data_IF_673624370612
#
_entry.id   IF_673624370612
#
_cell.length_a   1.000
_cell.length_b   1.000
_cell.length_c   1.000
_cell.angle_alpha   90.00
_cell.angle_beta   90.00
_cell.angle_gamma   90.00
#
_symmetry.space_group_name_H-M   'P 1'
#
loop_
_entity.id
_entity.type
_entity.pdbx_description
1 polymer ?
#
# COMPACT_ATOMS: atom_id res chain seq x y z
N UNK A 1 7.29 2.93 -5.99
CA UNK A 1 6.91 1.68 -6.42
C UNK A 1 7.65 0.65 -7.62
N UNK A 2 7.76 -0.39 -7.36
CA UNK A 2 8.55 -1.08 -8.44
C UNK A 2 7.17 -1.38 -9.70
N UNK A 3 6.09 -0.84 -9.64
CA UNK A 3 5.33 -1.13 -10.50
C UNK A 3 5.38 0.44 -11.20
N UNK A 4 6.07 1.10 -10.94
CA UNK A 4 5.88 2.52 -11.81
C UNK A 4 7.52 2.57 -12.41
N UNK A 5 8.27 1.25 -12.61
CA UNK A 5 9.44 0.95 -13.54
C UNK A 5 8.54 0.92 -14.64
N UNK A 6 7.69 -0.22 -15.29
CA UNK A 6 6.94 -0.17 -16.38
C UNK A 6 6.70 0.97 -16.96
N UNK A 7 5.72 1.90 -16.22
CA UNK A 7 5.74 2.92 -16.82
C UNK A 7 6.96 4.02 -17.30
N UNK A 8 7.77 4.05 -16.46
CA UNK A 8 8.96 5.01 -16.77
C UNK A 8 9.57 4.48 -17.91
N UNK A 9 9.84 3.23 -18.52
CA UNK A 9 10.32 2.65 -19.33
C UNK A 9 9.47 2.86 -20.78
N UNK A 10 8.43 2.79 -20.65
CA UNK A 10 7.70 3.39 -22.11
C UNK A 10 7.64 4.88 -22.21
N UNK A 11 7.72 5.78 -21.10
CA UNK A 11 8.19 7.05 -21.07
C UNK A 11 9.04 7.73 -21.44
N UNK A 12 10.32 6.92 -21.26
CA UNK A 12 11.48 7.11 -21.51
C UNK A 12 11.89 6.63 -23.18
N UNK A 13 11.11 6.00 -23.60
CA UNK A 13 10.83 4.76 -24.91
C UNK A 13 10.35 5.78 -25.95
N UNK A 14 9.39 6.80 -25.24
CA UNK A 14 8.38 7.52 -26.08
C UNK A 14 7.64 6.49 -27.22
N UNK A 15 6.85 5.69 -25.90
CA UNK A 15 5.73 4.40 -26.51
C UNK A 15 4.62 5.03 -25.71
N UNK A 16 3.59 4.87 -25.89
CA UNK A 16 2.06 5.13 -25.57
C UNK A 16 1.91 4.36 -24.25
N UNK A 17 1.89 4.24 -23.23
CA UNK A 17 1.95 3.32 -22.18
C UNK A 17 0.74 3.12 -22.08
N UNK A 18 -0.15 1.31 -22.38
CA UNK A 18 -1.01 0.63 -21.83
C UNK A 18 -2.45 1.24 -20.93
N UNK A 19 -3.80 1.41 -21.49
CA UNK A 19 -4.57 2.00 -20.37
C UNK A 19 -4.82 1.14 -18.98
N UNK A 20 -4.63 0.22 -19.59
CA UNK A 20 -4.66 -1.28 -18.03
C UNK A 20 -3.20 -1.42 -17.03
N UNK A 21 -2.13 -0.42 -17.64
CA UNK A 21 -0.84 0.01 -16.46
C UNK A 21 -1.34 0.93 -15.86
N UNK A 22 -1.75 0.83 -14.02
CA UNK A 22 -1.75 1.67 -13.05
C UNK A 22 -0.77 2.56 -12.62
N UNK A 23 0.48 2.06 -13.20
CA UNK A 23 1.99 2.77 -12.75
C UNK A 23 2.01 4.05 -13.27
N UNK A 24 2.70 4.75 -12.04
CA UNK A 24 3.72 5.88 -13.21
C UNK A 24 4.79 6.75 -13.15
N UNK A 25 5.09 7.30 -14.14
CA UNK A 25 6.57 7.35 -14.52
C UNK A 25 7.05 7.45 -13.71
N UNK A 26 8.32 7.28 -13.50
CA UNK A 26 9.21 7.85 -12.30
C UNK A 26 10.21 9.27 -13.02
N UNK A 27 9.84 9.44 -14.34
CA UNK A 27 10.94 10.19 -15.24
C UNK A 27 10.76 12.18 -14.51
N UNK A 28 9.81 12.53 -14.48
CA UNK A 28 9.40 13.68 -14.06
C UNK A 28 9.90 14.47 -12.49
N UNK A 29 10.11 12.51 -11.18
CA UNK A 29 10.82 12.83 -10.18
C UNK A 29 12.22 12.34 -10.55
N UNK A 30 12.41 12.11 -11.18
CA UNK A 30 13.87 12.21 -11.33
C UNK A 30 14.33 12.98 -12.04
N UNK A 31 14.00 13.56 -12.79
CA UNK A 31 14.11 14.62 -13.71
C UNK A 31 14.03 16.15 -12.70
N UNK A 32 13.22 16.06 -11.66
CA UNK A 32 13.27 17.05 -10.65
C UNK A 32 12.12 18.40 -11.32
N UNK A 33 10.98 17.65 -11.71
CA UNK A 33 9.74 18.06 -12.11
C UNK A 33 8.31 17.71 -11.62
N UNK A 34 8.96 17.20 -10.57
CA UNK A 34 8.18 16.34 -9.06
C UNK A 34 6.67 16.55 -9.20
N UNK A 35 6.38 15.24 -9.12
CA UNK A 35 5.00 14.97 -8.51
C UNK A 35 5.58 13.00 -7.87
N UNK A 36 6.22 13.29 -6.73
CA UNK A 36 5.94 12.04 -5.72
C UNK A 36 4.45 12.02 -5.69
N UNK A 37 4.48 10.30 -5.50
CA UNK A 37 3.45 9.73 -4.88
C UNK A 37 3.36 9.95 -3.42
N UNK A 38 2.83 10.12 -2.79
CA UNK A 38 2.58 10.25 -1.27
C UNK A 38 2.09 9.28 -0.42
N UNK A 39 1.89 7.97 -1.34
CA UNK A 39 0.99 7.14 -0.84
C UNK A 39 1.70 5.96 -1.73
N UNK A 40 2.28 4.53 -0.70
CA UNK A 40 2.86 3.52 -2.14
C UNK A 40 2.04 2.30 -1.05
N UNK A 41 1.21 1.25 -1.94
CA UNK A 41 0.66 0.00 -2.16
C UNK A 41 1.52 -1.08 -2.22
N UNK A 42 1.24 -1.81 -1.46
CA UNK A 42 1.94 -3.64 -1.53
C UNK A 42 0.69 -4.29 -1.23
N UNK A 43 0.74 -5.41 -2.08
CA UNK A 43 0.04 -6.59 -2.08
C UNK A 43 1.24 -8.32 -1.62
N UNK A 44 0.09 -8.81 -0.78
CA UNK A 44 1.28 -10.55 -1.09
C UNK A 44 -0.19 -11.17 -0.76
N UNK A 45 -0.15 -12.06 -1.55
CA UNK A 45 -1.39 -13.40 -1.68
C UNK A 45 -0.37 -14.82 -1.71
N UNK A 46 -0.59 -15.54 -0.44
CA UNK A 46 -0.03 -16.57 -0.46
C UNK A 46 -1.02 -18.21 -0.38
N UNK A 47 -0.65 -18.81 -0.94
CA UNK A 47 -1.84 -19.60 -0.87
C UNK A 47 -1.45 -20.91 -0.52
N UNK A 48 -2.46 -21.73 -0.23
CA UNK A 48 -2.07 -22.73 1.19
C UNK A 48 -1.40 -24.27 0.69
N UNK A 49 -1.06 -24.04 -0.76
CA UNK A 49 -0.23 -25.19 -1.45
C UNK A 49 0.86 -25.30 -1.01
N UNK A 50 1.63 -23.86 -0.75
CA UNK A 50 3.17 -23.79 -0.65
C UNK A 50 3.74 -23.73 1.09
N UNK A 51 2.36 -23.54 1.69
CA UNK A 51 2.88 -23.15 3.45
C UNK A 51 1.86 -23.95 4.58
N UNK A 52 0.96 -24.39 3.85
CA UNK A 52 -0.50 -24.66 4.77
C UNK A 52 -0.97 -23.98 5.19
N UNK A 53 -0.64 -22.53 4.43
CA UNK A 53 -1.56 -21.21 5.12
C UNK A 53 -1.33 -20.31 4.22
N UNK A 54 -3.16 -19.81 4.30
CA UNK A 54 -3.60 -18.56 3.34
C UNK A 54 -2.99 -17.19 3.96
N UNK A 55 -2.69 -16.38 3.57
CA UNK A 55 -2.20 -15.02 3.67
C UNK A 55 -2.62 -13.85 2.62
N UNK A 56 -3.26 -13.01 2.79
CA UNK A 56 -4.03 -12.10 1.57
C UNK A 56 -3.53 -10.53 2.85
N UNK A 57 -2.30 -10.33 2.63
CA UNK A 57 -1.61 -9.16 2.78
C UNK A 57 -2.06 -7.68 2.00
N UNK A 58 -2.47 -6.61 2.64
CA UNK A 58 -2.47 -5.48 2.33
C UNK A 58 -1.60 -4.51 2.94
N UNK A 59 -1.43 -3.74 2.06
CA UNK A 59 -0.36 -2.70 2.78
C UNK A 59 -0.11 -1.47 2.37
N UNK A 60 -0.53 -0.46 3.32
CA UNK A 60 -0.60 1.11 2.40
C UNK A 60 0.81 1.52 3.43
N UNK A 61 1.50 2.87 2.75
CA UNK A 61 2.94 2.90 3.37
C UNK A 61 2.59 4.68 2.80
N UNK A 62 2.35 5.51 3.39
CA UNK A 62 3.14 6.88 3.60
C UNK A 62 4.39 7.74 4.06
N UNK A 63 4.28 8.69 3.93
CA UNK A 63 5.40 9.24 4.64
C UNK A 63 5.53 9.48 5.84
N UNK A 64 4.42 9.16 6.59
CA UNK A 64 4.22 9.45 8.39
C UNK A 64 4.00 7.91 8.54
N UNK A 65 3.52 7.22 8.39
CA UNK A 65 3.03 5.87 8.55
C UNK A 65 3.00 4.48 8.06
N UNK A 66 2.58 3.32 8.23
CA UNK A 66 2.80 2.46 7.68
C UNK A 66 1.56 1.37 8.15
N UNK A 67 0.52 0.66 7.18
CA UNK A 67 -0.52 0.16 7.98
C UNK A 67 -0.41 -1.49 7.64
N UNK A 68 -0.17 -2.45 7.50
CA UNK A 68 -0.61 -3.74 7.01
C UNK A 68 -1.73 -4.61 7.77
N UNK A 69 -2.93 -5.10 6.71
CA UNK A 69 -3.83 -5.61 7.00
C UNK A 69 -3.42 -7.42 6.21
N UNK A 70 -4.29 -8.39 7.49
CA UNK A 70 -4.48 -9.37 6.86
C UNK A 70 -6.22 -9.58 6.50
N UNK A 71 -6.32 -10.05 5.52
CA UNK A 71 -7.75 -9.89 4.78
C UNK A 71 -8.61 -10.71 5.74
N UNK A 72 -8.25 -11.88 5.80
CA UNK A 72 -9.23 -12.94 6.13
C UNK A 72 -9.00 -12.67 7.47
N UNK A 73 -7.91 -12.81 8.94
CA UNK A 73 -8.09 -12.69 9.86
C UNK A 73 -9.02 -11.55 10.64
N UNK A 74 -8.09 -10.23 9.94
CA UNK A 74 -8.45 -8.77 10.10
C UNK A 74 -7.48 -8.45 11.12
N UNK A 75 -5.97 -9.18 11.29
CA UNK A 75 -5.26 -8.88 12.07
C UNK A 75 -4.13 -7.91 11.60
N UNK A 76 -3.31 -7.07 12.05
CA UNK A 76 -2.92 -5.96 11.18
C UNK A 76 -1.58 -5.96 11.75
N UNK A 77 -0.83 -4.73 11.61
CA UNK A 77 0.52 -4.04 12.21
C UNK A 77 0.31 -2.27 11.54
N UNK A 78 0.30 -1.74 12.32
CA UNK A 78 0.64 -0.20 12.09
C UNK A 78 1.81 0.78 12.89
N UNK A 79 2.11 1.08 12.09
CA UNK A 79 3.25 2.16 12.42
C UNK A 79 2.95 3.79 12.11
N UNK A 80 3.40 4.38 13.44
CA UNK A 80 3.85 5.36 13.10
C UNK A 80 4.66 6.21 13.18
N UNK A 81 5.67 6.15 11.84
CA UNK A 81 6.55 6.75 11.30
C UNK A 81 7.13 8.19 11.80
N UNK A 82 6.51 8.75 12.13
CA UNK A 82 7.04 10.18 12.52
C UNK A 82 7.35 10.05 14.23
N UNK A 83 7.10 8.93 14.56
CA UNK A 83 7.38 9.16 16.48
C UNK A 83 8.66 7.56 16.29
N UNK A 84 7.80 6.68 15.17
CA UNK A 84 8.97 5.40 15.08
C UNK A 84 9.23 4.55 13.93
N UNK A 85 10.35 5.43 13.42
CA UNK A 85 10.95 5.25 12.17
C UNK A 85 11.22 3.63 11.73
N UNK A 86 12.11 2.92 12.98
CA UNK A 86 12.26 1.97 12.59
C UNK A 86 11.18 0.86 12.66
N UNK A 87 10.19 1.23 12.65
CA UNK A 87 8.92 0.24 13.47
C UNK A 87 8.90 -0.39 14.04
N UNK A 88 9.14 -0.40 15.01
CA UNK A 88 10.00 -1.11 16.18
C UNK A 88 8.25 -1.41 17.47
N UNK A 89 7.45 -0.30 17.18
CA UNK A 89 6.16 -0.65 17.94
C UNK A 89 5.09 -0.57 17.54
N UNK A 90 4.51 -2.10 17.04
CA UNK A 90 3.04 -1.76 16.64
C UNK A 90 1.91 -1.30 17.44
N UNK A 91 1.60 -0.26 16.46
CA UNK A 91 0.48 0.37 16.94
C UNK A 91 -1.37 0.13 17.05
N UNK A 92 -1.17 -1.37 15.97
CA UNK A 92 -2.69 -1.66 15.20
C UNK A 92 -3.64 -1.91 16.23
N UNK A 93 -3.08 -1.77 17.56
CA UNK A 93 -4.37 -2.41 18.86
C UNK A 93 -4.60 -0.85 19.27
N UNK A 94 -4.11 -0.10 19.00
CA UNK A 94 -3.91 1.58 20.64
C UNK A 94 -4.81 2.17 19.86
N UNK A 95 -5.88 2.33 21.02
CA UNK A 95 -6.91 3.11 21.15
C UNK A 95 -6.86 5.00 20.58
N UNK A 96 -5.37 5.26 21.17
CA UNK A 96 -4.94 6.77 20.92
C UNK A 96 -4.58 7.05 19.11
N UNK A 97 -4.33 6.20 18.86
CA UNK A 97 -4.15 5.62 16.96
C UNK A 97 -5.29 5.39 16.22
N UNK A 98 -6.60 4.99 16.89
CA UNK A 98 -7.55 4.97 15.30
C UNK A 98 -7.90 5.53 14.77
N UNK A 99 -7.77 6.96 14.95
CA UNK A 99 -8.36 7.77 13.26
C UNK A 99 -7.18 7.72 12.75
N UNK A 100 -6.22 7.65 13.26
CA UNK A 100 -4.63 7.50 11.85
C UNK A 100 -4.90 5.92 11.28
N UNK A 101 -5.34 4.62 12.24
CA UNK A 101 -6.10 3.68 11.69
C UNK A 101 -7.01 3.71 10.57
N UNK A 102 -8.10 4.38 10.88
CA UNK A 102 -8.99 4.82 10.10
C UNK A 102 -8.78 5.19 8.65
N UNK A 103 -8.18 6.33 8.79
CA UNK A 103 -6.92 6.69 7.77
C UNK A 103 -6.74 5.87 6.60
N UNK A 104 -5.77 4.97 7.31
CA UNK A 104 -5.13 4.28 6.58
C UNK A 104 -5.39 3.30 5.83
N UNK A 105 -7.01 2.87 6.51
CA UNK A 105 -7.51 1.19 6.04
C UNK A 105 -8.48 1.90 5.13
N UNK A 106 -8.96 3.31 5.22
CA UNK A 106 -9.58 3.78 3.87
C UNK A 106 -8.98 3.86 2.97
N UNK A 107 -7.63 4.48 2.73
CA UNK A 107 -6.59 4.51 1.85
C UNK A 107 -6.35 2.77 1.32
N UNK A 108 -6.05 2.07 2.13
CA UNK A 108 -6.00 0.30 1.29
C UNK A 108 -7.52 0.23 0.77
N UNK A 109 -8.65 0.46 1.16
CA UNK A 109 -10.15 0.67 0.47
C UNK A 109 -9.95 1.50 -0.73
N UNK A 110 -9.84 2.32 -0.72
CA UNK A 110 -9.57 3.07 -2.36
C UNK A 110 -8.44 3.18 -3.24
N UNK A 111 -7.59 1.77 -2.80
CA UNK A 111 -6.53 1.88 -4.05
C UNK A 111 -6.85 1.48 -4.97
N UNK A 112 -6.26 1.14 -6.03
CA UNK A 112 -6.38 0.56 -7.86
C UNK A 112 -6.42 -1.04 -7.47
N UNK A 113 -7.70 -1.40 -8.08
CA UNK A 113 -8.13 -2.80 -7.89
C UNK A 113 -8.67 -3.42 -6.92
N UNK A 114 -9.11 -2.58 -5.64
CA UNK A 114 -10.00 -2.78 -4.35
C UNK A 114 -10.83 -3.66 -4.37
N UNK A 115 -11.54 -3.06 -6.02
CA UNK A 115 -13.04 -3.88 -6.06
C UNK A 115 -12.95 -5.49 -5.97
N UNK A 116 -11.93 -5.72 -6.20
CA UNK A 116 -11.70 -7.44 -6.14
C UNK A 116 -11.21 -7.96 -4.70
N UNK A 117 -11.00 -7.28 -3.71
CA UNK A 117 -10.84 -7.74 -2.25
C UNK A 117 -12.47 -7.87 -1.50
N UNK A 118 -12.07 -8.17 -0.43
CA UNK A 118 -13.23 -8.89 1.21
C UNK A 118 -12.64 -8.37 2.26
N UNK A 119 -12.32 -7.04 1.82
CA UNK A 119 -12.05 -6.56 3.44
C UNK A 119 -12.92 -6.67 4.70
N UNK A 120 -12.40 -6.72 5.65
CA UNK A 120 -13.40 -6.81 6.45
C UNK A 120 -13.55 -5.58 7.02
N UNK A 121 -14.67 -5.22 7.40
CA UNK A 121 -15.48 -3.86 8.04
C UNK A 121 -14.67 -3.68 9.13
N UNK A 122 -13.97 -2.03 8.85
CA UNK A 122 -13.38 -1.34 10.05
C UNK A 122 -14.50 -0.84 11.59
N UNK A 123 -14.57 -1.72 12.26
CA UNK A 123 -15.35 -1.25 13.57
C UNK A 123 -14.90 0.26 13.77
N UNK A 124 -15.45 0.96 14.01
CA UNK A 124 -14.94 2.17 14.31
C UNK A 124 -15.22 2.61 16.21
#
# INVERSE_FOLDING_TARGET
STLDLAASFYDWANVEKPANIQSASLRGLIEGDSDSRDVAYSEWNQQPSRTGVELNLRTVRTQSAKLTIEEISGAGEMYDLSDDPDEMVNRFDDPGKKALQKELFDMIRARPGSTMDTLPEHEA
#
